data_IF_504401293962
#
_entry.id   IF_504401293962
#
_cell.length_a   1.000
_cell.length_b   1.000
_cell.length_c   1.000
_cell.angle_alpha   90.00
_cell.angle_beta   90.00
_cell.angle_gamma   90.00
#
_symmetry.space_group_name_H-M   'P 1'
#
loop_
_entity.id
_entity.type
_entity.pdbx_description
1 polymer ?
#
# COMPACT_ATOMS: atom_id res chain seq x y z
N UNK A 1 -10.26 32.54 34.08
CA UNK A 1 -10.39 31.64 34.86
C UNK A 1 -10.79 30.49 33.95
N UNK A 2 -10.70 30.17 33.07
CA UNK A 2 -9.54 29.14 32.73
C UNK A 2 -9.56 27.75 32.85
N UNK A 3 -10.15 27.13 31.92
CA UNK A 3 -9.57 25.72 31.65
C UNK A 3 -9.51 25.62 30.04
N UNK A 4 -9.04 25.66 29.30
CA UNK A 4 -8.09 25.32 27.74
C UNK A 4 -8.73 24.03 27.54
N UNK A 5 -9.42 23.11 26.58
CA UNK A 5 -9.18 21.80 26.40
C UNK A 5 -9.00 21.85 24.61
N UNK A 6 -7.25 21.59 24.84
CA UNK A 6 -6.75 21.08 23.01
C UNK A 6 -7.66 19.54 22.36
N UNK A 7 -8.09 20.02 21.03
CA UNK A 7 -8.08 18.36 20.84
C UNK A 7 -8.10 18.99 19.23
N UNK A 8 -6.57 18.15 18.97
CA UNK A 8 -6.16 18.69 17.75
C UNK A 8 -6.60 17.05 17.13
N UNK A 9 -7.40 17.57 15.60
CA UNK A 9 -8.23 16.19 14.92
C UNK A 9 -6.31 16.67 13.62
N UNK A 10 -6.15 15.14 13.52
CA UNK A 10 -4.85 14.93 12.92
C UNK A 10 -5.04 14.91 11.05
N UNK A 11 -4.74 15.79 10.39
CA UNK A 11 -4.29 16.07 9.09
C UNK A 11 -2.98 15.62 9.58
N UNK A 12 -1.84 15.03 8.95
CA UNK A 12 -0.74 14.41 8.39
C UNK A 12 -0.09 15.82 8.25
N UNK A 13 0.33 16.81 9.17
CA UNK A 13 1.28 17.58 8.88
C UNK A 13 3.11 16.71 9.16
N UNK A 14 3.56 16.93 7.55
CA UNK A 14 4.64 16.66 7.61
C UNK A 14 5.92 17.87 8.39
N UNK A 15 6.34 17.42 9.66
CA UNK A 15 7.10 18.62 10.62
C UNK A 15 8.93 17.83 10.13
N UNK A 16 9.63 18.40 9.62
CA UNK A 16 10.85 17.45 9.03
C UNK A 16 11.64 18.83 10.20
N UNK A 17 12.59 18.32 11.34
CA UNK A 17 13.70 19.64 11.63
C UNK A 17 14.93 18.77 11.29
N UNK A 18 16.11 19.32 10.92
CA UNK A 18 17.11 19.21 10.65
C UNK A 18 18.40 19.76 11.74
N UNK A 19 18.89 18.86 11.86
CA UNK A 19 20.55 19.26 12.51
C UNK A 19 21.73 17.67 12.07
N UNK A 20 22.31 18.20 11.37
CA UNK A 20 23.33 17.21 10.85
C UNK A 20 24.67 17.27 12.14
N UNK A 21 25.00 15.91 12.10
CA UNK A 21 26.31 15.49 12.87
C UNK A 21 26.92 14.28 12.32
N UNK A 22 27.45 14.20 11.35
CA UNK A 22 28.18 12.96 11.00
C UNK A 22 29.61 12.85 12.00
N UNK A 23 30.36 11.28 12.59
CA UNK A 23 31.45 11.25 12.43
C UNK A 23 31.72 9.57 11.37
N UNK A 24 32.09 9.50 10.33
CA UNK A 24 33.52 8.58 10.34
C UNK A 24 33.84 6.92 10.46
N UNK A 25 34.13 6.31 9.84
CA UNK A 25 34.81 5.42 9.07
C UNK A 25 35.64 4.56 10.49
N UNK A 26 35.28 3.19 10.39
CA UNK A 26 36.32 2.11 10.79
C UNK A 26 36.13 0.88 10.07
N UNK A 27 36.79 0.22 9.41
CA UNK A 27 37.26 -1.09 8.92
C UNK A 27 37.88 -2.08 9.73
N UNK A 28 37.51 -3.26 9.82
CA UNK A 28 38.33 -4.65 9.96
C UNK A 28 37.94 -5.46 9.22
N UNK A 29 38.53 -6.29 8.67
CA UNK A 29 38.33 -7.79 7.78
C UNK A 29 38.92 -8.84 8.96
N UNK A 30 38.67 -10.27 8.06
CA UNK A 30 38.98 -10.91 8.44
C UNK A 30 38.25 -12.48 9.82
N UNK A 31 37.38 -13.71 9.30
CA UNK A 31 38.63 -14.36 9.65
C UNK A 31 37.32 -16.37 9.10
N UNK A 32 37.53 -16.32 8.20
CA UNK A 32 36.97 -17.83 7.46
C UNK A 32 37.87 -18.92 8.79
N UNK A 33 37.43 -19.86 9.13
CA UNK A 33 37.55 -21.66 9.85
C UNK A 33 37.08 -22.43 9.18
N UNK A 34 37.71 -23.15 8.14
CA UNK A 34 37.34 -24.27 7.40
C UNK A 34 37.75 -25.41 8.59
N UNK A 35 36.67 -26.43 8.46
CA UNK A 35 37.17 -27.54 9.34
C UNK A 35 36.87 -29.02 8.12
N UNK A 36 38.07 -29.63 7.86
CA UNK A 36 38.01 -30.93 7.15
C UNK A 36 38.76 -32.19 7.76
N UNK A 37 37.69 -33.27 7.82
CA UNK A 37 38.62 -34.50 7.75
C UNK A 37 37.15 -35.28 8.29
N UNK A 38 36.94 -36.82 8.10
CA UNK A 38 37.62 -37.92 6.94
C UNK A 38 36.55 -38.90 6.46
N UNK A 39 37.23 -39.24 5.49
CA UNK A 39 36.64 -40.59 5.01
C UNK A 39 36.86 -41.44 5.99
N UNK A 40 35.22 -42.75 6.02
CA UNK A 40 36.01 -44.14 6.24
C UNK A 40 34.88 -44.50 5.72
N UNK A 41 34.64 -46.16 4.47
CA UNK A 41 34.29 -46.80 4.09
C UNK A 41 33.59 -47.98 4.66
N UNK A 42 32.65 -48.46 4.79
CA UNK A 42 32.78 -50.01 4.79
C UNK A 42 31.03 -50.69 4.33
N UNK A 43 31.32 -51.76 3.68
CA UNK A 43 29.79 -52.52 2.74
C UNK A 43 29.00 -52.81 3.10
N UNK A 44 28.13 -52.99 2.63
CA UNK A 44 26.93 -53.78 2.52
C UNK A 44 26.77 -55.19 3.48
N UNK A 45 25.05 -54.73 3.84
CA UNK A 45 23.98 -55.97 3.88
C UNK A 45 22.70 -55.51 3.38
N UNK A 46 22.06 -56.27 2.59
CA UNK A 46 20.27 -56.10 2.16
C UNK A 46 19.23 -56.68 3.41
N UNK A 47 18.12 -56.72 3.06
CA UNK A 47 17.33 -55.66 3.93
C UNK A 47 16.54 -56.65 4.74
N UNK A 48 15.94 -56.26 6.42
CA UNK A 48 14.53 -56.15 6.57
C UNK A 48 14.32 -55.79 6.90
N UNK A 49 13.12 -55.29 7.32
CA UNK A 49 12.26 -54.67 8.21
C UNK A 49 11.80 -53.35 8.17
N UNK A 50 11.49 -52.87 6.97
CA UNK A 50 10.24 -51.45 6.30
C UNK A 50 8.89 -52.03 6.63
N UNK A 51 8.24 -51.80 7.75
CA UNK A 51 6.98 -52.15 7.41
C UNK A 51 6.04 -51.09 8.78
N UNK A 52 7.03 -50.53 9.87
CA UNK A 52 7.06 -49.43 11.00
C UNK A 52 7.00 -47.84 10.50
N UNK A 53 7.67 -47.45 9.68
CA UNK A 53 7.70 -46.05 9.80
C UNK A 53 6.91 -45.43 8.56
N UNK A 54 6.36 -46.13 8.03
CA UNK A 54 5.05 -45.25 7.01
C UNK A 54 3.76 -44.66 7.85
N UNK A 55 3.36 -44.82 9.19
CA UNK A 55 2.76 -43.87 9.52
C UNK A 55 2.43 -43.02 10.34
N UNK A 56 3.88 -43.12 10.98
CA UNK A 56 4.51 -41.51 11.48
C UNK A 56 4.43 -40.64 10.86
N UNK A 57 4.78 -40.52 9.23
CA UNK A 57 5.42 -39.65 8.16
C UNK A 57 4.31 -39.49 7.74
N UNK A 58 3.20 -40.29 7.21
CA UNK A 58 1.71 -40.35 6.85
C UNK A 58 0.84 -39.34 7.76
N UNK A 59 0.95 -39.60 9.22
CA UNK A 59 0.43 -38.78 10.44
C UNK A 59 0.85 -37.17 10.49
N UNK A 60 2.60 -37.35 10.46
CA UNK A 60 2.78 -35.53 10.54
C UNK A 60 2.90 -34.95 9.30
N UNK A 61 2.82 -35.25 7.92
CA UNK A 61 2.60 -34.73 6.60
C UNK A 61 0.88 -34.67 6.95
N UNK A 62 0.01 -35.13 7.36
CA UNK A 62 -1.50 -34.99 7.21
C UNK A 62 -2.04 -34.43 8.21
N UNK A 63 -1.13 -34.35 9.68
CA UNK A 63 -1.02 -33.14 10.63
C UNK A 63 -0.66 -31.72 10.15
N UNK A 64 0.62 -31.77 9.62
CA UNK A 64 1.26 -30.43 8.76
C UNK A 64 0.40 -29.74 7.62
N UNK A 65 -0.33 -30.88 6.77
CA UNK A 65 -1.41 -30.56 6.04
C UNK A 65 -2.71 -29.76 6.99
N UNK A 66 -3.21 -30.63 7.96
CA UNK A 66 -4.54 -29.47 8.70
C UNK A 66 -3.65 -28.46 9.33
N UNK A 67 -2.69 -28.52 10.21
CA UNK A 67 -2.06 -26.98 10.56
C UNK A 67 -1.98 -26.29 9.69
N UNK A 68 -1.81 -26.32 8.70
CA UNK A 68 -1.43 -25.14 7.55
C UNK A 68 -2.95 -24.86 7.41
N UNK A 69 -3.83 -25.75 6.84
CA UNK A 69 -5.11 -25.36 6.06
C UNK A 69 -6.10 -24.01 7.41
N UNK A 70 -6.01 -24.89 8.85
CA UNK A 70 -5.93 -24.16 9.82
C UNK A 70 -6.18 -22.63 9.83
N UNK A 71 -4.56 -22.63 10.11
CA UNK A 71 -3.77 -21.36 10.15
C UNK A 71 -4.04 -20.43 9.03
N UNK A 72 -4.53 -21.41 7.68
CA UNK A 72 -5.09 -20.55 6.28
C UNK A 72 -6.60 -19.50 6.34
N UNK A 73 -7.20 -21.01 7.24
CA UNK A 73 -8.12 -20.21 7.75
C UNK A 73 -8.93 -18.95 9.04
N UNK A 74 -7.72 -18.87 9.45
CA UNK A 74 -7.91 -18.14 10.89
C UNK A 74 -6.87 -16.69 9.76
N UNK A 75 -6.03 -16.51 8.99
CA UNK A 75 -5.63 -15.42 8.56
C UNK A 75 -6.66 -15.11 7.41
N UNK A 76 -7.96 -15.64 6.85
CA UNK A 76 -9.05 -16.01 6.12
C UNK A 76 -10.02 -14.57 6.71
N UNK A 77 -10.10 -14.91 8.21
CA UNK A 77 -10.78 -14.42 9.25
C UNK A 77 -10.54 -12.96 9.45
N UNK A 78 -9.64 -12.64 9.17
CA UNK A 78 -9.11 -11.33 9.57
C UNK A 78 -8.95 -9.97 9.13
N UNK A 79 -9.28 -9.99 7.50
CA UNK A 79 -9.83 -9.14 6.31
C UNK A 79 -10.20 -9.32 5.26
N UNK A 80 -11.16 -8.74 4.45
CA UNK A 80 -12.03 -8.83 3.43
C UNK A 80 -11.18 -8.34 2.64
N UNK A 81 -11.18 -9.13 0.86
CA UNK A 81 -11.06 -8.32 -0.38
C UNK A 81 -12.78 -7.51 -0.72
N UNK A 82 -12.38 -6.01 -0.21
CA UNK A 82 -13.40 -5.40 -0.95
C UNK A 82 -13.20 -5.35 -2.33
N UNK A 83 -12.52 -5.24 -3.16
CA UNK A 83 -12.15 -5.40 -4.71
C UNK A 83 -10.74 -5.75 -5.24
N UNK A 84 -10.90 -5.89 -6.10
CA UNK A 84 -9.59 -6.49 -7.25
C UNK A 84 -9.96 -6.33 -8.54
N UNK A 85 -9.28 -4.64 -8.94
CA UNK A 85 -9.89 -4.23 -10.46
C UNK A 85 -8.23 -3.67 -11.09
N UNK A 86 -8.55 -3.96 -12.49
CA UNK A 86 -7.66 -3.24 -13.24
C UNK A 86 -8.03 -1.94 -13.33
N UNK A 87 -7.18 -0.67 -13.08
CA UNK A 87 -7.67 0.90 -13.50
C UNK A 87 -6.70 1.20 -14.61
N UNK A 88 -6.91 2.10 -15.38
CA UNK A 88 -5.68 2.54 -16.23
C UNK A 88 -4.30 2.82 -15.82
N UNK A 89 -4.09 3.21 -14.35
CA UNK A 89 -3.16 3.69 -14.14
C UNK A 89 -2.61 2.15 -13.06
N UNK A 90 -3.06 0.99 -12.99
CA UNK A 90 -2.48 0.09 -12.45
C UNK A 90 -3.05 -1.14 -11.85
N UNK A 91 -2.91 -2.15 -11.01
CA UNK A 91 -3.47 -3.24 -10.66
C UNK A 91 -3.95 -2.10 -9.27
N UNK A 92 -5.22 -2.40 -8.93
CA UNK A 92 -5.96 -1.92 -7.80
C UNK A 92 -6.28 -3.13 -6.72
N UNK A 93 -6.10 -2.55 -5.68
CA UNK A 93 -6.49 -3.78 -4.56
C UNK A 93 -7.11 -3.21 -3.23
N UNK A 94 -8.51 -3.24 -2.78
CA UNK A 94 -8.84 -2.80 -1.84
C UNK A 94 -9.20 -3.98 -0.42
N UNK A 95 -8.92 -3.97 0.38
CA UNK A 95 -9.13 -4.49 1.55
C UNK A 95 -9.44 -3.87 2.58
N UNK A 96 -10.57 -4.79 3.75
CA UNK A 96 -11.02 -4.27 4.48
C UNK A 96 -10.59 -5.08 5.90
N UNK A 97 -9.92 -4.96 7.18
CA UNK A 97 -9.87 -5.22 8.04
C UNK A 97 -11.25 -5.48 8.88
N UNK A 98 -11.21 -7.20 9.83
CA UNK A 98 -12.98 -7.24 10.01
C UNK A 98 -12.10 -6.79 11.49
N UNK A 99 -13.90 -6.41 12.08
CA UNK A 99 -13.64 -6.07 13.82
C UNK A 99 -13.08 -7.03 14.53
N UNK A 100 -12.29 -6.68 15.31
CA UNK A 100 -11.84 -7.54 16.24
C UNK A 100 -12.16 -6.82 17.59
N UNK A 101 -12.56 -7.42 18.04
CA UNK A 101 -13.09 -7.21 19.56
C UNK A 101 -11.83 -7.50 20.54
N UNK A 102 -12.29 -6.36 21.89
CA UNK A 102 -11.49 -6.43 23.19
C UNK A 102 -10.54 -7.85 23.23
N UNK A 103 -9.72 -7.76 23.74
CA UNK A 103 -8.46 -9.49 23.91
C UNK A 103 -8.34 -10.14 22.60
N UNK A 104 -9.05 -9.91 21.16
CA UNK A 104 -8.50 -10.48 20.24
C UNK A 104 -7.35 -10.61 19.78
N UNK A 105 -6.94 -12.10 20.43
CA UNK A 105 -5.30 -12.83 19.71
C UNK A 105 -5.38 -12.37 18.66
N UNK A 106 -5.97 -11.69 17.65
CA UNK A 106 -6.17 -11.64 16.06
C UNK A 106 -6.04 -9.79 15.71
N UNK A 107 -5.56 -9.04 16.85
CA UNK A 107 -5.94 -8.47 16.66
C UNK A 107 -4.54 -7.28 16.68
N UNK A 108 -4.81 -6.02 16.26
CA UNK A 108 -3.39 -5.63 15.73
C UNK A 108 -2.68 -4.73 16.68
N UNK A 109 -2.71 -5.45 17.98
CA UNK A 109 -2.32 -5.11 18.77
C UNK A 109 -0.82 -5.13 19.31
N UNK A 110 0.40 -4.15 19.65
CA UNK A 110 1.93 -4.59 19.49
C UNK A 110 1.80 -5.83 20.86
N UNK A 111 1.09 -5.79 21.41
CA UNK A 111 1.45 -7.06 22.15
C UNK A 111 0.69 -8.00 22.23
N UNK A 112 -0.39 -8.67 21.12
CA UNK A 112 -0.88 -9.69 20.56
C UNK A 112 0.07 -9.96 19.31
N UNK A 113 0.97 -9.37 18.56
CA UNK A 113 1.79 -9.58 17.88
C UNK A 113 3.20 -9.67 18.13
N UNK A 114 3.64 -9.21 18.70
CA UNK A 114 4.91 -9.02 19.55
C UNK A 114 5.46 -10.95 20.26
N UNK A 115 4.35 -10.62 20.86
CA UNK A 115 4.32 -12.34 21.85
C UNK A 115 4.06 -13.58 21.28
N UNK A 116 3.23 -13.16 19.81
CA UNK A 116 3.15 -14.48 19.09
C UNK A 116 3.71 -14.63 18.21
N UNK A 117 4.91 -14.95 17.43
CA UNK A 117 5.75 -15.27 16.30
C UNK A 117 4.35 -15.73 15.49
N UNK A 118 3.74 -15.99 15.82
CA UNK A 118 2.59 -17.45 15.05
C UNK A 118 1.73 -16.41 14.75
N UNK A 119 1.73 -15.09 14.81
CA UNK A 119 1.06 -14.17 14.51
C UNK A 119 0.37 -14.02 13.22
N UNK A 120 -0.61 -13.99 12.49
CA UNK A 120 -0.81 -13.97 11.23
C UNK A 120 -0.52 -13.03 10.51
N UNK A 121 -0.20 -11.59 10.72
CA UNK A 121 0.61 -10.65 10.34
C UNK A 121 2.03 -11.27 9.47
N UNK A 122 2.74 -12.21 10.36
CA UNK A 122 4.13 -12.15 10.60
C UNK A 122 4.27 -13.33 8.88
N UNK A 123 3.09 -14.00 8.33
CA UNK A 123 3.08 -14.15 7.43
C UNK A 123 2.94 -13.73 5.75
N UNK A 124 2.20 -12.17 5.93
CA UNK A 124 1.63 -11.64 5.16
C UNK A 124 2.42 -10.72 5.06
N UNK A 125 3.07 -9.91 6.04
CA UNK A 125 4.39 -8.61 5.94
C UNK A 125 5.90 -8.98 6.00
N UNK A 126 6.68 -8.28 5.22
CA UNK A 126 7.92 -8.68 6.43
C UNK A 126 8.58 -7.90 7.40
N UNK A 127 8.99 -8.42 8.23
CA UNK A 127 9.72 -8.25 9.73
C UNK A 127 10.27 -7.08 9.95
N UNK A 128 10.46 -6.17 9.16
CA UNK A 128 10.90 -4.60 8.74
C UNK A 128 9.36 -3.99 9.26
N UNK A 129 8.40 -4.28 8.02
CA UNK A 129 7.17 -3.58 8.24
C UNK A 129 6.53 -4.34 9.37
N UNK A 130 6.19 -5.38 9.80
CA UNK A 130 6.13 -5.05 11.14
C UNK A 130 6.68 -4.84 12.83
N UNK A 131 7.52 -4.45 12.65
CA UNK A 131 8.44 -3.85 13.50
C UNK A 131 8.88 -2.37 13.54
N UNK A 132 8.44 -2.07 12.31
CA UNK A 132 7.74 -0.46 12.22
C UNK A 132 5.85 -0.31 12.77
N UNK A 133 5.51 -0.87 12.23
CA UNK A 133 4.00 -1.03 12.33
C UNK A 133 3.32 -1.45 13.80
N UNK A 134 3.95 -2.13 14.91
CA UNK A 134 3.81 -2.27 16.03
C UNK A 134 4.67 -0.99 16.99
N UNK A 135 5.24 -0.32 16.52
CA UNK A 135 5.52 1.25 17.27
C UNK A 135 4.83 2.29 16.93
N UNK A 136 3.81 2.31 16.06
CA UNK A 136 2.76 3.16 15.83
C UNK A 136 2.08 3.20 16.57
N UNK A 137 1.46 4.94 17.07
CA UNK A 137 1.02 4.90 18.62
C UNK A 137 -0.39 4.91 18.62
N UNK A 138 -1.32 4.98 17.56
CA UNK A 138 -2.49 4.36 17.95
C UNK A 138 -2.88 2.88 17.35
N UNK A 139 -4.33 2.38 17.51
CA UNK A 139 -4.65 1.07 16.92
C UNK A 139 -5.08 2.02 15.52
N UNK A 140 -5.35 2.60 15.15
CA UNK A 140 -5.97 3.20 13.53
C UNK A 140 -4.65 3.74 12.94
N UNK A 141 -3.82 3.95 13.59
CA UNK A 141 -2.79 3.94 12.47
C UNK A 141 -1.85 2.40 12.32
N UNK A 142 -2.20 2.19 13.52
CA UNK A 142 -1.50 0.55 12.93
C UNK A 142 -2.75 -0.22 11.98
N UNK A 143 -3.77 -0.15 11.82
CA UNK A 143 -4.43 -0.75 11.23
C UNK A 143 -4.20 -0.27 9.67
N UNK A 144 -4.39 0.86 9.45
CA UNK A 144 -4.48 1.85 8.61
C UNK A 144 -2.89 1.43 7.45
N UNK A 145 -1.79 1.07 8.68
CA UNK A 145 -0.72 1.25 8.11
C UNK A 145 -0.50 -0.34 7.46
N UNK A 146 -1.11 -1.27 8.89
CA UNK A 146 -1.10 -2.79 8.05
C UNK A 146 -1.60 -3.22 6.90
N UNK A 147 -2.74 -2.69 6.73
CA UNK A 147 -3.82 -2.57 5.73
C UNK A 147 -3.99 -2.22 4.16
N UNK A 148 -2.99 -1.06 4.25
CA UNK A 148 -2.05 -0.67 3.07
C UNK A 148 -1.19 -1.52 2.63
N UNK A 149 -0.24 -1.79 3.43
CA UNK A 149 1.15 -2.56 2.80
C UNK A 149 0.07 -4.25 2.20
N UNK A 150 -0.76 -4.32 3.37
CA UNK A 150 -1.40 -6.04 2.85
C UNK A 150 -1.39 -5.93 1.30
N UNK A 151 -3.04 -4.33 1.09
CA UNK A 151 -3.35 -4.52 -0.05
C UNK A 151 -2.07 -3.70 -1.49
N UNK A 152 -1.06 -3.66 -1.15
CA UNK A 152 0.62 -3.08 -2.00
C UNK A 152 0.70 -4.72 -2.32
N UNK A 153 0.83 -5.10 -1.44
CA UNK A 153 1.74 -6.98 -1.54
C UNK A 153 0.60 -7.84 -2.64
N UNK A 154 -0.37 -7.30 -1.92
CA UNK A 154 -1.81 -8.09 -2.93
C UNK A 154 -1.40 -8.18 -4.35
N UNK A 155 -1.67 -6.51 -4.41
CA UNK A 155 -1.60 -6.54 -6.12
C UNK A 155 -0.18 -6.16 -6.57
N UNK A 156 0.75 -6.27 -6.17
CA UNK A 156 2.53 -6.43 -6.44
C UNK A 156 2.58 -7.84 -6.86
N UNK A 157 1.97 -9.11 -6.73
CA UNK A 157 2.43 -10.43 -6.91
C UNK A 157 1.03 -10.82 -7.63
N UNK A 158 0.00 -10.18 -7.83
CA UNK A 158 -0.66 -10.56 -8.77
C UNK A 158 -0.63 -10.12 -10.07
N UNK A 159 0.23 -8.67 -10.61
CA UNK A 159 1.29 -8.47 -11.11
C UNK A 159 2.80 -9.35 -11.56
N UNK A 160 2.95 -9.82 -10.46
CA UNK A 160 4.12 -11.09 -10.37
C UNK A 160 3.75 -12.45 -11.19
N UNK A 161 2.72 -12.96 -10.87
CA UNK A 161 2.12 -13.99 -11.33
C UNK A 161 1.55 -14.07 -12.74
N UNK A 162 1.16 -12.76 -13.54
CA UNK A 162 0.96 -12.83 -15.14
C UNK A 162 2.09 -12.81 -16.05
N UNK A 163 3.33 -12.75 -15.31
CA UNK A 163 4.73 -13.01 -15.80
C UNK A 163 4.95 -13.99 -16.10
N UNK A 164 4.96 -14.76 -15.34
CA UNK A 164 5.37 -16.23 -14.70
C UNK A 164 5.18 -17.21 -15.45
N UNK A 165 3.60 -17.12 -15.60
CA UNK A 165 3.23 -18.48 -16.59
C UNK A 165 1.65 -17.72 -17.15
N UNK A 166 1.86 -18.23 -18.73
CA UNK A 166 0.72 -18.73 -19.51
C UNK A 166 -0.17 -19.47 -19.22
N UNK A 167 -0.75 -19.21 -18.33
CA UNK A 167 -1.77 -20.62 -17.36
C UNK A 167 -2.21 -20.16 -16.18
N UNK A 168 -3.52 -19.92 -16.24
CA UNK A 168 -4.40 -19.82 -14.69
C UNK A 168 -3.82 -20.32 -13.80
N UNK A 169 -2.96 -20.27 -13.23
CA UNK A 169 -3.14 -20.67 -11.76
C UNK A 169 -3.94 -20.78 -11.02
N UNK A 170 -5.32 -21.39 -10.87
CA UNK A 170 -6.31 -20.95 -9.87
C UNK A 170 -5.67 -20.56 -8.75
N UNK A 171 -5.36 -19.34 -8.18
CA UNK A 171 -5.58 -18.86 -7.35
C UNK A 171 -5.79 -19.13 -5.72
N UNK A 172 -5.58 -19.53 -4.89
CA UNK A 172 -5.94 -19.39 -3.71
C UNK A 172 -6.10 -18.13 -3.20
N UNK A 173 -7.74 -17.92 -2.84
CA UNK A 173 -7.62 -16.39 -1.92
C UNK A 173 -7.55 -16.07 -1.46
N UNK A 174 -6.22 -16.61 -0.33
CA UNK A 174 -5.39 -16.29 0.72
C UNK A 174 -4.07 -15.58 0.55
N UNK A 175 -3.49 -16.54 -1.03
CA UNK A 175 -2.10 -15.90 -1.10
C UNK A 175 -2.06 -14.44 -1.36
N UNK A 176 -1.54 -13.71 -0.18
CA UNK A 176 -1.19 -12.52 -0.65
C UNK A 176 0.45 -12.77 -1.29
N UNK A 177 0.41 -12.29 -2.36
CA UNK A 177 1.27 -13.08 -3.57
C UNK A 177 2.57 -12.86 -3.14
N UNK A 178 3.23 -13.91 -2.91
CA UNK A 178 4.89 -14.30 -2.98
C UNK A 178 5.78 -13.04 -1.80
N UNK A 179 5.43 -13.30 -0.58
CA UNK A 179 6.27 -12.07 0.38
C UNK A 179 7.69 -12.34 0.34
N UNK A 180 8.29 -13.58 0.07
CA UNK A 180 9.75 -13.70 0.20
C UNK A 180 10.72 -13.44 -0.47
N UNK A 181 10.53 -12.35 -1.33
CA UNK A 181 10.98 -11.91 -2.40
C UNK A 181 10.55 -10.01 -2.54
N UNK A 182 10.23 -9.78 -1.96
CA UNK A 182 9.95 -8.62 -1.91
C UNK A 182 9.83 -7.68 -0.84
N UNK A 183 11.13 -6.84 -1.09
CA UNK A 183 11.64 -5.91 0.39
C UNK A 183 10.52 -5.33 1.39
N UNK A 184 11.02 -5.05 2.05
CA UNK A 184 10.06 -3.65 2.74
C UNK A 184 9.27 -2.99 2.42
N UNK A 185 7.70 -2.54 3.09
CA UNK A 185 7.53 -1.25 1.97
C UNK A 185 7.10 -0.36 3.26
N UNK A 186 7.95 0.17 3.54
CA UNK A 186 8.33 1.43 4.55
C UNK A 186 7.73 2.64 3.87
N UNK A 187 7.71 3.53 4.84
CA UNK A 187 7.38 5.35 4.50
C UNK A 187 9.14 5.85 4.45
N UNK A 188 9.27 7.06 2.82
CA UNK A 188 10.38 7.39 2.46
C UNK A 188 10.06 9.16 3.49
N UNK A 189 10.59 9.48 3.34
CA UNK A 189 10.78 10.92 4.52
C UNK A 189 9.66 11.65 4.10
N UNK A 190 9.30 11.79 3.30
CA UNK A 190 7.78 12.55 2.85
C UNK A 190 6.65 11.74 3.15
N UNK A 191 6.99 10.59 3.55
CA UNK A 191 5.52 9.28 4.02
C UNK A 191 4.61 8.55 3.14
N UNK A 192 5.69 8.70 1.46
CA UNK A 192 5.28 7.73 0.56
C UNK A 192 6.10 6.27 0.96
N UNK A 193 5.21 5.57 0.22
CA UNK A 193 5.28 3.89 0.65
C UNK A 193 6.62 3.66 -0.91
N UNK A 194 7.98 3.04 0.00
CA UNK A 194 9.22 2.66 -0.55
C UNK A 194 8.84 1.29 -1.45
N UNK A 195 8.86 1.72 -2.57
CA UNK A 195 8.48 0.22 -3.65
C UNK A 195 9.55 -0.60 -4.00
N UNK A 196 8.99 -1.68 -4.69
CA UNK A 196 10.68 -2.43 -4.89
C UNK A 196 10.74 -2.02 -6.69
N UNK A 197 11.92 -1.93 -6.48
CA UNK A 197 12.59 -2.02 -7.95
C UNK A 197 11.96 -2.29 -9.42
N UNK A 198 11.91 -1.41 -10.01
CA UNK A 198 10.29 -2.10 -10.93
C UNK A 198 9.10 -2.09 -11.47
N UNK A 199 8.92 -1.18 -9.61
CA UNK A 199 7.19 -0.73 -9.54
C UNK A 199 7.18 0.59 -9.23
N UNK A 200 6.23 1.04 -9.49
CA UNK A 200 5.52 2.90 -8.84
C UNK A 200 3.86 2.00 -7.75
N UNK A 201 4.02 2.54 -7.15
CA UNK A 201 2.80 2.48 -6.01
C UNK A 201 2.48 3.35 -4.64
N UNK A 202 0.97 3.65 -4.79
CA UNK A 202 0.25 4.56 -3.90
C UNK A 202 -0.53 3.56 -2.72
N UNK A 203 -0.81 4.63 -1.74
CA UNK A 203 -1.43 3.68 -0.72
C UNK A 203 -2.77 4.64 -0.33
N UNK A 204 -3.83 4.46 -0.44
CA UNK A 204 -4.54 4.86 0.81
C UNK A 204 -5.58 4.27 1.75
N UNK A 205 -6.31 4.84 2.52
CA UNK A 205 -7.08 3.89 3.66
C UNK A 205 -8.22 5.20 4.13
N UNK A 206 -9.45 4.20 4.12
CA UNK A 206 -10.30 4.74 4.99
C UNK A 206 -11.25 4.22 5.97
N UNK A 207 -11.22 4.72 7.44
CA UNK A 207 -11.33 3.62 8.28
C UNK A 207 -10.97 2.14 8.85
N UNK A 208 -11.17 1.50 8.17
CA UNK A 208 -10.63 -0.08 8.40
C UNK A 208 -10.31 -0.51 7.08
N UNK A 209 -10.40 -0.14 5.91
CA UNK A 209 -10.20 -0.31 4.89
C UNK A 209 -8.59 0.44 4.39
N UNK A 210 -8.01 -0.61 3.71
CA UNK A 210 -7.32 0.05 2.60
C UNK A 210 -7.45 -0.22 1.12
N UNK A 211 -6.18 0.42 0.54
CA UNK A 211 -6.57 0.48 -0.98
C UNK A 211 -4.50 0.49 -1.27
N UNK A 212 -4.72 -0.64 -2.59
CA UNK A 212 -3.05 -0.26 -3.03
C UNK A 212 -2.83 -0.18 -4.46
N UNK A 213 -2.19 0.13 -5.01
CA UNK A 213 -2.17 0.35 -6.26
C UNK A 213 -0.96 0.30 -6.65
N UNK A 214 -0.72 -0.63 -7.86
CA UNK A 214 0.87 -0.87 -8.53
C UNK A 214 0.60 -1.14 -9.82
N UNK A 215 1.86 -0.34 -10.21
CA UNK A 215 2.12 -0.44 -11.61
C UNK A 215 3.43 -1.09 -12.36
N UNK A 216 4.00 -1.35 -12.90
CA UNK A 216 5.40 -1.46 -13.41
C UNK A 216 5.74 -0.39 -14.13
N UNK A 217 6.97 -0.29 -13.86
CA UNK A 217 7.89 0.87 -14.20
C UNK A 217 9.21 0.55 -13.97
N UNK A 218 10.16 0.04 -15.28
CA UNK A 218 11.42 -0.41 -15.31
C UNK A 218 12.51 0.72 -15.06
N UNK A 219 11.91 2.21 -15.02
CA UNK A 219 12.94 2.93 -14.71
C UNK A 219 13.08 3.31 -13.04
N UNK A 220 12.02 2.51 -12.26
CA UNK A 220 12.33 2.58 -10.97
C UNK A 220 12.84 1.64 -10.44
N UNK A 221 14.35 2.54 -9.81
CA UNK A 221 15.48 1.56 -9.70
C UNK A 221 15.63 1.33 -8.33
N UNK A 222 15.25 2.98 -7.48
CA UNK A 222 15.51 2.74 -5.93
C UNK A 222 14.54 3.92 -5.66
N UNK A 223 14.40 3.96 -4.14
CA UNK A 223 13.76 5.17 -3.98
C UNK A 223 14.90 6.49 -3.67
N UNK A 224 15.78 6.45 -3.82
CA UNK A 224 17.32 7.57 -4.22
C UNK A 224 16.80 8.08 -5.38
N UNK A 225 16.49 7.36 -6.10
CA UNK A 225 16.63 7.60 -7.87
C UNK A 225 15.12 8.34 -8.35
N UNK A 226 14.67 9.64 -8.50
CA UNK A 226 13.70 10.36 -8.77
C UNK A 226 12.76 9.76 -9.88
N UNK A 227 11.48 9.21 -9.28
CA UNK A 227 10.75 8.53 -10.10
C UNK A 227 10.31 9.45 -11.63
N UNK A 228 10.24 8.61 -12.61
CA UNK A 228 9.71 9.76 -13.46
C UNK A 228 8.39 9.34 -13.61
N UNK A 229 7.57 8.46 -13.10
CA UNK A 229 6.00 8.22 -13.40
C UNK A 229 5.53 7.50 -11.47
N UNK A 230 4.82 8.86 -11.76
CA UNK A 230 3.94 9.06 -10.39
C UNK A 230 2.81 8.59 -10.69
N UNK A 231 2.15 7.59 -9.66
CA UNK A 231 0.87 6.88 -9.51
C UNK A 231 0.51 7.51 -8.14
N UNK A 232 -0.91 7.10 -7.88
CA UNK A 232 -1.98 7.76 -6.84
C UNK A 232 -3.43 6.89 -6.91
N UNK A 233 -3.38 6.60 -5.77
CA UNK A 233 -5.05 6.23 -5.33
C UNK A 233 -5.53 7.05 -3.75
N UNK A 234 -6.76 6.99 -4.03
CA UNK A 234 -7.48 7.17 -3.16
C UNK A 234 -8.96 6.70 -2.70
N UNK A 235 -9.06 6.49 -1.71
CA UNK A 235 -10.66 5.66 -1.09
C UNK A 235 -11.20 6.26 -0.24
N UNK A 236 -12.74 6.74 -0.50
CA UNK A 236 -13.56 7.65 -0.14
C UNK A 236 -14.51 7.22 0.50
N UNK A 237 -15.60 7.80 1.34
CA UNK A 237 -16.96 7.19 1.62
C UNK A 237 -17.64 8.63 0.32
N UNK A 238 -18.92 7.57 -0.38
CA UNK A 238 -19.29 8.88 -1.34
C UNK A 238 -20.06 9.68 -0.50
N UNK A 239 -20.59 9.68 0.77
CA UNK A 239 -21.24 11.24 1.60
C UNK A 239 -20.24 10.95 2.86
N UNK A 240 -19.96 12.29 3.23
CA UNK A 240 -20.04 12.83 4.53
C UNK A 240 -20.78 13.51 5.51
N UNK A 241 -21.15 12.49 6.22
CA UNK A 241 -22.41 12.45 7.09
C UNK A 241 -22.13 14.02 8.41
N UNK A 242 -20.47 14.51 8.45
CA UNK A 242 -20.29 14.71 9.78
C UNK A 242 -19.90 16.13 9.54
N UNK A 243 -19.10 17.30 8.20
CA UNK A 243 -18.86 18.37 7.95
C UNK A 243 -18.83 18.82 6.68
N UNK A 244 -19.10 19.63 6.35
CA UNK A 244 -18.90 20.15 5.04
C UNK A 244 -17.25 20.85 4.96
N UNK A 245 -16.24 20.12 4.03
CA UNK A 245 -15.37 20.68 3.50
C UNK A 245 -15.17 21.47 2.42
N UNK A 246 -16.16 21.75 1.77
CA UNK A 246 -16.59 22.61 0.26
C UNK A 246 -15.39 23.49 0.51
N UNK A 247 -15.70 24.79 1.29
CA UNK A 247 -14.68 25.69 1.04
C UNK A 247 -13.29 25.59 1.42
N UNK A 248 -12.61 24.34 1.75
CA UNK A 248 -11.72 24.33 1.80
C UNK A 248 -10.63 23.55 1.01
N UNK A 249 -11.62 22.78 0.22
CA UNK A 249 -10.88 21.66 -0.68
C UNK A 249 -10.96 22.34 -2.29
N UNK A 250 -12.70 22.81 -2.08
CA UNK A 250 -12.66 23.38 -3.84
C UNK A 250 -12.58 24.61 -3.70
N UNK A 251 -12.12 24.76 -4.55
CA UNK A 251 -12.21 26.64 -5.37
C UNK A 251 -13.30 27.31 -5.62
N UNK A 252 -13.60 28.65 -5.82
CA UNK A 252 -14.87 29.52 -6.16
C UNK A 252 -15.57 28.54 -7.46
N UNK A 253 -14.43 28.43 -8.58
CA UNK A 253 -15.17 27.93 -9.81
C UNK A 253 -15.34 26.60 -9.62
N UNK A 254 -14.43 25.55 -8.72
CA UNK A 254 -15.62 24.49 -8.81
C UNK A 254 -16.67 24.17 -8.22
N UNK A 255 -17.38 24.71 -6.79
CA UNK A 255 -18.27 25.10 -5.83
C UNK A 255 -19.13 25.58 -6.80
N UNK A 256 -19.05 26.71 -7.89
CA UNK A 256 -20.34 26.87 -9.06
C UNK A 256 -20.04 25.88 -9.98
N UNK A 257 -19.63 24.82 -10.11
CA UNK A 257 -20.05 24.17 -11.24
C UNK A 257 -20.17 22.79 -10.55
N UNK A 258 -21.12 22.25 -9.15
CA UNK A 258 -21.35 21.30 -8.73
C UNK A 258 -22.76 20.72 -8.60
N UNK A 259 -23.09 19.27 -9.19
CA UNK A 259 -24.12 18.80 -9.85
C UNK A 259 -24.14 18.69 -11.21
N UNK A 260 -22.96 18.45 -11.47
CA UNK A 260 -22.96 18.40 -12.77
C UNK A 260 -22.67 16.78 -13.35
N UNK A 261 -22.00 16.12 -12.71
CA UNK A 261 -21.51 14.89 -12.41
C UNK A 261 -22.94 13.93 -12.24
N UNK A 262 -23.46 13.32 -13.45
CA UNK A 262 -24.61 12.08 -13.87
C UNK A 262 -24.29 11.27 -12.74
N UNK A 263 -25.52 10.87 -12.36
CA UNK A 263 -25.28 9.34 -11.02
C UNK A 263 -24.51 10.01 -9.61
N UNK A 264 -24.38 11.46 -9.29
CA UNK A 264 -23.27 11.67 -8.53
C UNK A 264 -23.99 13.02 -7.89
N UNK A 265 -24.52 12.90 -6.36
CA UNK A 265 -25.12 14.14 -6.16
C UNK A 265 -24.22 15.43 -5.85
N UNK A 266 -24.47 16.72 -5.77
CA UNK A 266 -23.85 17.87 -5.37
C UNK A 266 -22.70 17.37 -3.95
N UNK A 267 -23.26 16.63 -2.96
CA UNK A 267 -23.08 16.31 -1.83
C UNK A 267 -21.75 15.30 -1.83
N UNK A 268 -21.86 14.34 -2.64
CA UNK A 268 -21.21 12.91 -3.28
C UNK A 268 -20.06 13.85 -3.79
N UNK A 269 -20.25 14.67 -4.84
CA UNK A 269 -19.30 15.60 -5.38
C UNK A 269 -18.37 16.60 -5.19
N UNK A 270 -18.26 16.68 -3.80
CA UNK A 270 -17.34 17.10 -3.07
C UNK A 270 -16.36 16.38 -2.43
N UNK A 271 -17.09 15.00 -2.56
CA UNK A 271 -16.14 14.06 -1.35
C UNK A 271 -15.47 13.42 -3.32
N UNK A 272 -16.00 13.11 -4.04
CA UNK A 272 -15.73 12.76 -5.31
C UNK A 272 -14.15 13.55 -5.87
N UNK A 273 -14.35 15.18 -5.46
CA UNK A 273 -13.31 16.11 -6.06
C UNK A 273 -12.23 15.97 -4.70
N UNK A 274 -12.43 15.54 -3.84
CA UNK A 274 -11.58 15.85 -2.51
C UNK A 274 -11.21 14.27 -3.25
N UNK A 275 -11.49 13.67 -3.05
CA UNK A 275 -10.57 11.84 -3.47
C UNK A 275 -9.67 11.89 -4.73
N UNK A 276 -10.15 13.11 -5.79
CA UNK A 276 -9.76 12.98 -7.04
C UNK A 276 -8.11 13.72 -6.71
N UNK A 277 -8.45 14.61 -6.10
CA UNK A 277 -7.20 15.62 -5.49
C UNK A 277 -6.27 15.47 -4.79
N UNK A 278 -7.14 13.89 -3.71
CA UNK A 278 -5.74 13.40 -3.04
C UNK A 278 -5.19 12.47 -3.80
N UNK A 279 -5.75 11.79 -4.66
CA UNK A 279 -5.15 10.50 -5.32
C UNK A 279 -4.35 11.36 -6.84
N UNK A 280 -4.46 12.53 -7.01
CA UNK A 280 -3.54 13.51 -7.70
C UNK A 280 -2.35 13.51 -7.18
N UNK A 281 -2.68 14.74 -5.62
CA UNK A 281 -1.89 14.93 -5.17
C UNK A 281 -0.17 13.97 -4.87
N UNK A 282 -1.18 12.35 -4.93
CA UNK A 282 -0.18 11.31 -4.51
C UNK A 282 0.43 10.89 -6.01
N UNK A 283 -0.38 11.31 -6.91
CA UNK A 283 0.65 10.82 -8.26
C UNK A 283 1.16 11.80 -8.43
N UNK A 284 1.53 13.25 -8.32
CA UNK A 284 1.97 14.39 -8.57
C UNK A 284 3.45 14.65 -7.58
N UNK A 285 3.34 14.66 -6.26
CA UNK A 285 4.33 14.97 -5.36
C UNK A 285 5.57 14.05 -5.32
N UNK A 286 5.59 13.00 -5.97
CA UNK A 286 6.84 12.07 -6.06
C UNK A 286 7.67 12.55 -7.03
N UNK A 287 6.97 13.86 -7.94
CA UNK A 287 7.79 14.16 -9.69
C UNK A 287 8.47 15.55 -8.76
N UNK A 288 7.26 16.18 -8.34
CA UNK A 288 7.87 17.82 -8.34
C UNK A 288 8.45 18.10 -6.64
N UNK A 289 8.57 16.97 -5.80
CA UNK A 289 8.75 17.04 -4.80
C UNK A 289 8.37 18.50 -3.56
N UNK A 290 7.12 18.77 -4.29
CA UNK A 290 6.47 19.83 -3.75
C UNK A 290 5.23 19.78 -3.66
N UNK A 291 4.39 20.55 -2.10
CA UNK A 291 3.31 20.57 -1.41
C UNK A 291 2.22 21.19 -2.51
N UNK A 292 1.59 20.83 -2.89
CA UNK A 292 0.21 20.78 -3.75
C UNK A 292 -1.01 21.15 -2.79
N UNK A 293 -1.51 22.36 -2.44
CA UNK A 293 -2.88 22.40 -1.92
C UNK A 293 -4.23 22.11 -2.70
N UNK A 294 -4.97 22.32 -2.03
CA UNK A 294 -6.53 21.93 -2.57
C UNK A 294 -6.84 22.71 -3.62
N UNK A 295 -6.97 24.15 -3.41
CA UNK A 295 -6.97 25.33 -4.06
C UNK A 295 -6.02 25.26 -5.02
N UNK A 296 -4.66 24.94 -4.98
CA UNK A 296 -3.71 24.93 -6.15
C UNK A 296 -4.03 23.76 -7.33
N UNK A 297 -4.96 23.30 -7.39
CA UNK A 297 -5.73 22.37 -8.65
C UNK A 297 -7.07 22.37 -8.47
N UNK A 298 -7.34 22.75 -9.89
CA UNK A 298 -8.98 22.03 -10.02
C UNK A 298 -9.11 20.83 -10.57
N UNK A 299 -10.34 20.53 -10.24
CA UNK A 299 -10.43 18.91 -10.58
C UNK A 299 -12.38 19.16 -11.48
N UNK A 300 -12.91 18.28 -12.29
CA UNK A 300 -13.32 18.56 -13.49
C UNK A 300 -13.95 17.02 -13.54
N UNK A 301 -14.65 16.32 -12.58
CA UNK A 301 -14.85 15.10 -12.73
C UNK A 301 -16.18 14.51 -13.86
N UNK A 302 -15.84 13.81 -14.72
CA UNK A 302 -16.60 13.36 -16.12
C UNK A 302 -17.61 12.14 -16.17
N UNK A 303 -19.10 12.48 -16.54
CA UNK A 303 -19.59 10.73 -16.10
C UNK A 303 -18.69 9.37 -16.74
N UNK A 304 -18.02 9.55 -17.32
CA UNK A 304 -16.93 8.52 -18.26
C UNK A 304 -16.36 7.82 -17.09
N UNK A 305 -16.34 8.56 -16.10
CA UNK A 305 -15.22 7.56 -14.88
C UNK A 305 -13.62 9.04 -15.31
N UNK A 306 -13.49 9.23 -15.86
CA UNK A 306 -12.25 10.63 -15.74
C UNK A 306 -12.42 11.57 -15.31
N UNK A 307 -11.43 12.16 -15.26
CA UNK A 307 -11.40 13.87 -14.86
C UNK A 307 -10.34 14.69 -15.34
N UNK A 308 -10.70 15.97 -15.38
CA UNK A 308 -9.75 17.17 -15.74
C UNK A 308 -9.07 17.70 -15.10
N UNK A 309 -7.69 17.63 -14.97
CA UNK A 309 -6.96 18.64 -14.15
C UNK A 309 -6.78 19.67 -14.70
N UNK A 310 -7.06 20.85 -13.69
CA UNK A 310 -6.53 22.76 -14.11
C UNK A 310 -5.39 22.84 -13.16
N UNK A 311 -3.89 23.16 -13.27
CA UNK A 311 -3.06 23.61 -12.27
C UNK A 311 -3.42 25.22 -11.98
N UNK A 312 -3.09 25.52 -11.06
CA UNK A 312 -2.99 26.71 -9.92
C UNK A 312 -2.19 27.22 -9.24
N UNK A 313 -0.85 26.53 -9.25
CA UNK A 313 0.48 26.39 -8.50
C UNK A 313 1.07 27.62 -9.15
N UNK A 314 1.51 28.38 -7.99
CA UNK A 314 1.86 29.28 -8.28
C UNK A 314 3.58 29.15 -8.51
N UNK A 315 3.96 28.48 -8.09
CA UNK A 315 5.64 28.50 -8.15
C UNK A 315 5.99 28.00 -9.62
N UNK A 316 4.75 27.63 -10.88
CA UNK A 316 5.25 26.82 -12.05
C UNK A 316 5.94 25.44 -11.90
N UNK A 317 5.81 25.08 -10.57
CA UNK A 317 6.13 23.36 -10.69
C UNK A 317 5.65 22.49 -11.77
N UNK A 318 4.52 22.74 -11.95
CA UNK A 318 3.64 21.75 -12.65
C UNK A 318 3.81 21.89 -14.23
N UNK A 319 4.65 23.08 -14.22
CA UNK A 319 5.39 23.11 -15.97
C UNK A 319 5.90 22.01 -16.11
N UNK A 320 7.07 21.01 -14.89
CA UNK A 320 7.73 19.49 -15.15
C UNK A 320 7.25 18.02 -15.49
N UNK A 321 5.43 19.02 -15.59
CA UNK A 321 4.32 17.58 -15.34
C UNK A 321 4.40 17.55 -17.46
N UNK A 322 4.32 16.22 -17.54
CA UNK A 322 3.98 16.11 -18.56
C UNK A 322 2.42 15.86 -18.83
N UNK A 323 1.89 14.59 -19.57
CA UNK A 323 0.42 13.86 -19.45
C UNK A 323 0.13 13.32 -17.51
N UNK A 324 -1.16 14.17 -17.45
CA UNK A 324 -1.91 13.41 -16.30
C UNK A 324 -3.33 12.83 -16.69
N UNK A 325 -3.53 12.04 -16.04
CA UNK A 325 -4.53 11.15 -16.18
C UNK A 325 -5.03 10.70 -14.74
N UNK A 326 -6.81 11.40 -14.70
CA UNK A 326 -7.17 10.80 -13.29
C UNK A 326 -8.44 10.30 -13.53
N UNK A 327 -8.51 9.11 -12.93
CA UNK A 327 -9.95 8.39 -13.19
C UNK A 327 -11.00 7.80 -11.91
N UNK A 328 -12.19 7.90 -12.17
CA UNK A 328 -12.95 7.25 -10.71
C UNK A 328 -13.84 6.61 -11.02
N UNK A 329 -14.20 5.70 -9.87
CA UNK A 329 -15.62 5.22 -10.17
C UNK A 329 -16.04 5.01 -8.46
N UNK A 330 -17.82 4.94 -8.49
CA UNK A 330 -17.94 4.49 -7.41
C UNK A 330 -18.37 2.88 -7.27
N UNK A 331 -18.24 2.45 -5.86
CA UNK A 331 -17.80 1.27 -5.86
C UNK A 331 -19.31 0.34 -6.38
N UNK A 332 -19.87 -0.99 -6.79
CA UNK A 332 -21.27 -0.99 -6.73
C UNK A 332 -21.65 -2.17 -5.72
N UNK A 333 -20.59 -2.77 -4.85
CA UNK A 333 -21.09 -4.24 -4.46
C UNK A 333 -21.13 -4.04 -2.95
N UNK A 334 -22.25 -2.95 -2.87
CA UNK A 334 -22.63 -2.33 -1.40
C UNK A 334 -21.39 -1.98 -0.91
N UNK A 335 -20.78 -1.06 -1.37
CA UNK A 335 -19.39 -0.16 -0.46
C UNK A 335 -19.82 0.85 -0.65
N UNK A 336 -20.07 1.03 0.35
CA UNK A 336 -20.45 3.46 -0.32
C UNK A 336 -18.89 4.23 -0.22
N UNK A 337 -18.17 3.74 -1.41
CA UNK A 337 -16.97 4.37 -1.60
C UNK A 337 -16.47 5.00 -2.99
N UNK A 338 -16.34 5.72 -3.05
CA UNK A 338 -15.69 6.51 -4.54
C UNK A 338 -14.11 5.58 -4.20
N UNK A 339 -13.72 5.30 -5.55
CA UNK A 339 -12.07 5.08 -5.55
C UNK A 339 -11.53 5.69 -6.56
N UNK A 340 -10.81 6.78 -6.68
CA UNK A 340 -9.81 7.52 -7.78
C UNK A 340 -8.35 6.79 -7.74
N UNK A 341 -7.68 7.30 -8.82
CA UNK A 341 -6.47 7.24 -9.29
C UNK A 341 -5.72 7.53 -10.27
N UNK A 342 -4.65 8.42 -10.53
CA UNK A 342 -4.08 9.37 -11.07
C UNK A 342 -2.62 8.86 -11.34
N UNK A 343 -2.39 8.98 -12.73
CA UNK A 343 -0.95 9.22 -13.13
C UNK A 343 -0.41 10.48 -13.42
N UNK A 344 0.68 10.50 -13.38
CA UNK A 344 1.81 11.80 -13.69
C UNK A 344 2.64 11.46 -14.39
N UNK A 345 3.68 11.99 -15.06
CA UNK A 345 4.76 11.66 -15.75
C UNK A 345 5.68 13.22 -15.59
N UNK A 346 6.82 12.79 -15.66
CA UNK A 346 7.94 13.97 -15.77
C UNK A 346 7.83 14.50 -17.90
N UNK A 347 7.95 15.68 -17.51
CA UNK A 347 8.11 16.31 -19.37
C UNK A 347 9.47 15.62 -19.57
N UNK A 348 10.02 14.89 -20.44
CA UNK A 348 11.65 14.86 -20.76
C UNK A 348 12.16 16.50 -20.95
N UNK A 349 13.22 16.52 -20.38
CA UNK A 349 14.05 17.67 -20.64
C UNK A 349 14.62 17.92 -22.60
N UNK A 350 13.22 17.93 -23.75
CA UNK A 350 14.21 18.57 -24.52
C UNK A 350 15.07 20.13 -24.10
N UNK A 351 16.24 19.32 -24.76
CA UNK A 351 16.93 20.29 -24.89
C UNK A 351 16.98 21.74 -25.02
N UNK A 352 16.58 22.53 -23.37
CA UNK A 352 16.82 24.06 -23.47
C UNK A 352 18.15 24.57 -23.76
N UNK A 353 18.74 24.23 -24.92
CA UNK A 353 19.57 25.09 -25.62
C UNK A 353 18.82 25.27 -27.10
N UNK A 354 18.75 27.07 -26.38
CA UNK A 354 18.03 27.62 -27.36
C UNK A 354 18.83 28.97 -26.84
#
# INVERSE_FOLDING_TARGET
MTILGNLRGGAAFISISSRSSAPRHGGASAKLKKWTSAVSSEASTTPTSISSLNHNTTRQLASSSQQQQQQNAQILSCWNRLFDVEVPEGRCVGLELVDFGNDDTRSLEPEMITTNASHWIHSLLHEEEVAYGVTLPSPSRRDTFFIGRMAVREALGILGDTTNNGGERRRNPWEIAWTRGIPPILKDEHGRPTMPKGYVGSISHKGRAGVGIVARDETYSSPEDPPKVGIGVDLEYTTNSRRNISRRVLTEHEIASLGQVEGVTEEEEVMLRFSLKECIYKSVHPLICQYVGFQEAEVTPHSNGTATVTWKIKSGAHERLGDITAHWRRLEDGSDYFLSSSSAVLREEEDVTK
#
